data_IF_028373219166
#
_entry.id   IF_028373219166
#
_cell.length_a   1.000
_cell.length_b   1.000
_cell.length_c   1.000
_cell.angle_alpha   90.00
_cell.angle_beta   90.00
_cell.angle_gamma   90.00
#
_symmetry.space_group_name_H-M   'P 1'
#
loop_
_entity.id
_entity.type
_entity.pdbx_description
1 polymer ?
#
# COMPACT_ATOMS: atom_id res chain seq x y z
N UNK A 1 12.46 -21.22 -1.74
CA UNK A 1 11.59 -20.19 -2.10
C UNK A 1 11.64 -20.39 -3.87
N UNK A 2 10.58 -21.06 -4.04
CA UNK A 2 10.23 -20.84 -5.55
C UNK A 2 10.05 -19.49 -6.39
N UNK A 3 11.17 -19.50 -7.03
CA UNK A 3 11.32 -17.80 -7.57
C UNK A 3 10.37 -17.25 -8.21
N UNK A 4 9.30 -18.30 -8.92
CA UNK A 4 7.46 -17.77 -8.78
C UNK A 4 7.21 -17.29 -7.53
N UNK A 5 6.85 -17.99 -6.79
CA UNK A 5 6.12 -17.15 -5.89
C UNK A 5 7.18 -15.90 -4.61
N UNK A 6 8.05 -15.81 -4.70
CA UNK A 6 9.14 -14.47 -4.57
C UNK A 6 8.58 -13.53 -5.72
N UNK A 7 8.41 -13.58 -7.35
CA UNK A 7 7.88 -12.85 -8.17
C UNK A 7 6.96 -12.43 -7.77
N UNK A 8 5.58 -13.19 -7.04
CA UNK A 8 4.19 -12.78 -7.11
C UNK A 8 4.45 -12.28 -5.76
N UNK A 9 4.59 -12.88 -4.67
CA UNK A 9 5.05 -11.81 -3.45
C UNK A 9 5.74 -10.38 -3.99
N UNK A 10 6.70 -9.91 -4.81
CA UNK A 10 7.32 -8.61 -5.15
C UNK A 10 6.32 -8.18 -5.74
N UNK A 11 6.03 -8.48 -6.63
CA UNK A 11 5.10 -7.77 -7.92
C UNK A 11 3.77 -7.52 -7.08
N UNK A 12 3.05 -8.65 -6.27
CA UNK A 12 1.86 -8.24 -5.67
C UNK A 12 1.28 -7.37 -4.91
N UNK A 13 2.58 -7.24 -4.11
CA UNK A 13 2.37 -6.77 -2.65
C UNK A 13 3.34 -5.90 -2.57
N UNK A 14 4.83 -6.16 -2.72
CA UNK A 14 5.79 -5.33 -2.04
C UNK A 14 5.73 -3.83 -2.95
N UNK A 15 6.10 -4.19 -4.55
CA UNK A 15 5.68 -2.79 -5.09
C UNK A 15 4.60 -1.98 -4.88
N UNK A 16 3.08 -2.44 -4.60
CA UNK A 16 2.22 -2.06 -4.45
C UNK A 16 1.78 -1.52 -2.90
N UNK A 17 2.62 -2.21 -1.87
CA UNK A 17 2.93 -1.40 -0.11
C UNK A 17 3.58 -0.69 -0.51
N UNK A 18 4.62 -0.23 -1.39
CA UNK A 18 5.34 1.11 -0.91
C UNK A 18 4.60 2.08 -1.92
N UNK A 19 4.61 2.10 -3.14
CA UNK A 19 3.38 3.38 -4.15
C UNK A 19 2.61 3.49 -2.87
N UNK A 20 1.68 2.69 -2.18
CA UNK A 20 0.63 2.85 -1.30
C UNK A 20 1.27 3.83 0.24
N UNK A 21 2.09 3.58 0.31
CA UNK A 21 3.00 4.29 1.60
C UNK A 21 3.62 5.41 1.04
N UNK A 22 4.03 6.04 -0.62
CA UNK A 22 4.31 6.90 -1.07
C UNK A 22 3.07 7.75 -1.03
N UNK A 23 1.96 7.24 -1.42
CA UNK A 23 0.52 8.10 -1.18
C UNK A 23 0.22 8.55 -0.12
N UNK A 24 0.39 7.89 1.34
CA UNK A 24 0.40 7.93 2.31
C UNK A 24 0.99 9.11 3.21
N UNK A 25 2.62 9.07 2.79
CA UNK A 25 3.38 10.48 2.94
C UNK A 25 3.10 11.58 2.63
N UNK A 26 2.57 11.20 0.91
CA UNK A 26 2.53 12.50 0.27
C UNK A 26 0.94 13.03 0.65
N UNK A 27 -0.27 12.59 1.17
CA UNK A 27 -1.23 12.73 1.66
C UNK A 27 -0.96 13.72 2.88
N UNK A 28 0.13 12.90 3.92
CA UNK A 28 0.35 13.76 5.11
C UNK A 28 1.02 15.07 5.03
N UNK A 29 1.76 14.88 4.17
CA UNK A 29 2.70 15.86 3.55
C UNK A 29 1.86 17.46 3.28
N UNK A 30 0.86 16.88 1.97
CA UNK A 30 -0.15 17.79 1.97
C UNK A 30 -0.91 18.51 2.93
N UNK A 31 -1.28 17.67 3.85
CA UNK A 31 -2.14 18.44 5.38
C UNK A 31 -1.39 19.15 6.16
N UNK A 32 -0.22 18.59 6.40
CA UNK A 32 0.85 19.27 6.90
C UNK A 32 1.04 20.67 6.24
N UNK A 33 0.77 21.06 5.13
CA UNK A 33 0.56 22.00 4.63
C UNK A 33 -0.46 23.30 3.92
N UNK A 34 -1.27 22.23 4.39
CA UNK A 34 -2.47 22.78 4.69
C UNK A 34 -3.41 23.31 3.06
N UNK A 35 -2.48 21.72 2.08
CA UNK A 35 -2.66 21.44 0.92
C UNK A 35 -4.28 20.42 1.11
N UNK A 36 -4.92 20.65 -0.18
CA UNK A 36 -5.82 19.16 -0.10
C UNK A 36 -4.61 17.68 -0.09
N UNK A 37 -4.35 17.11 1.06
CA UNK A 37 -3.91 16.13 1.05
C UNK A 37 -4.81 14.73 1.39
N UNK A 38 -5.84 15.10 1.85
CA UNK A 38 -7.13 14.37 2.47
C UNK A 38 -7.27 13.18 1.88
N UNK A 39 -7.59 13.19 0.62
CA UNK A 39 -7.46 12.20 -0.32
C UNK A 39 -6.51 11.25 -0.92
N UNK A 40 -4.94 11.94 -1.09
CA UNK A 40 -4.27 11.03 -1.45
C UNK A 40 -4.03 10.43 -0.53
N UNK A 41 -3.86 10.71 0.78
CA UNK A 41 -3.50 9.93 2.08
C UNK A 41 -4.72 8.99 2.73
N UNK A 42 -6.26 9.19 2.42
CA UNK A 42 -7.66 8.05 2.55
C UNK A 42 -6.96 6.72 1.01
N UNK A 43 -7.06 7.71 -0.05
CA UNK A 43 -6.94 6.49 -0.99
C UNK A 43 -5.64 5.07 -0.20
N UNK A 44 -4.29 5.88 0.03
CA UNK A 44 -2.79 5.24 0.47
C UNK A 44 -3.76 4.45 1.31
N UNK A 45 -4.19 4.06 2.85
CA UNK A 45 -4.57 4.32 3.69
C UNK A 45 -5.62 2.99 3.01
N UNK A 46 -6.15 3.08 2.49
CA UNK A 46 -7.40 2.22 1.73
C UNK A 46 -6.50 0.86 0.93
N UNK A 47 -5.84 1.38 0.38
CA UNK A 47 -4.65 0.55 -0.43
C UNK A 47 -3.76 -0.44 0.33
N UNK A 48 -3.32 0.19 1.28
CA UNK A 48 -2.75 -0.64 2.64
C UNK A 48 -3.52 -1.73 3.09
N UNK A 49 -4.60 -0.95 3.56
CA UNK A 49 -5.64 -1.73 4.50
C UNK A 49 -6.38 -3.01 2.99
N UNK A 50 -6.42 -3.19 1.85
CA UNK A 50 -6.73 -3.71 0.51
C UNK A 50 -5.85 -4.57 0.77
N UNK A 51 -4.36 -4.56 0.96
CA UNK A 51 -3.11 -5.48 0.48
C UNK A 51 -2.78 -6.33 1.57
N UNK A 52 -3.06 -5.43 3.01
CA UNK A 52 -3.02 -6.16 3.84
C UNK A 52 -4.13 -7.33 4.46
N UNK A 53 -5.64 -7.30 4.10
CA UNK A 53 -6.44 -8.12 4.12
C UNK A 53 -6.45 -9.35 2.68
N UNK A 54 -5.96 -8.63 1.36
CA UNK A 54 -5.33 -9.51 0.60
C UNK A 54 -4.26 -11.02 1.33
N UNK A 55 -3.18 -10.07 1.86
CA UNK A 55 -1.69 -11.42 2.33
C UNK A 55 -2.65 -12.18 3.24
N UNK A 56 -3.39 -11.63 4.53
CA UNK A 56 -4.16 -12.35 5.39
C UNK A 56 -4.76 -13.14 4.65
N UNK A 57 -5.44 -12.96 3.59
CA UNK A 57 -6.81 -14.26 2.80
C UNK A 57 -5.89 -15.12 1.89
N UNK A 58 -4.47 -14.67 1.18
CA UNK A 58 -3.90 -15.94 0.72
C UNK A 58 -2.83 -16.36 1.32
N UNK A 59 -2.44 -15.85 2.63
CA UNK A 59 -1.18 -16.38 3.43
C UNK A 59 -1.58 -17.29 4.44
N UNK A 60 -2.80 -16.74 5.07
CA UNK A 60 -3.13 -17.48 6.49
C UNK A 60 -4.38 -17.96 5.94
N UNK A 61 -4.77 -18.35 5.27
CA UNK A 61 -5.51 -19.40 4.62
C UNK A 61 -4.99 -20.84 4.76
#
# INVERSE_FOLDING_TARGET
MDERILQFVYLGFLLPSLFALTLVAEGIYKISRHEEGFFTFALGILFLVGLAIAYLFLFKR
#
